data_IF_260637951539
#
_entry.id   IF_260637951539
#
_cell.length_a   1.000
_cell.length_b   1.000
_cell.length_c   1.000
_cell.angle_alpha   90.00
_cell.angle_beta   90.00
_cell.angle_gamma   90.00
#
_symmetry.space_group_name_H-M   'P 1'
#
loop_
_entity.id
_entity.type
_entity.pdbx_description
1 polymer ?
#
# COMPACT_ATOMS: atom_id res chain seq x y z
N UNK A 1 -1.10 -4.52 17.90
CA UNK A 1 -0.66 -4.37 16.32
C UNK A 1 -0.34 -5.42 15.58
N UNK A 2 -1.01 -5.31 14.35
CA UNK A 2 -1.35 -6.27 13.13
C UNK A 2 0.43 -6.63 12.56
N UNK A 3 0.48 -7.63 12.42
CA UNK A 3 2.10 -8.60 12.03
C UNK A 3 2.94 -7.35 10.78
N UNK A 4 1.66 -6.88 9.59
CA UNK A 4 2.24 -6.47 8.47
C UNK A 4 2.92 -4.89 9.20
N UNK A 5 2.49 -4.11 10.36
CA UNK A 5 2.60 -3.18 10.87
C UNK A 5 4.27 -3.41 11.51
N UNK A 6 4.72 -4.43 12.79
CA UNK A 6 5.61 -4.77 12.98
C UNK A 6 6.90 -5.21 12.02
N UNK A 7 6.66 -5.38 10.76
CA UNK A 7 7.35 -5.71 9.48
C UNK A 7 7.87 -4.05 9.41
N UNK A 8 7.08 -3.62 8.71
CA UNK A 8 7.49 -2.32 8.65
C UNK A 8 7.97 -1.25 9.81
N UNK A 9 7.81 -1.58 10.84
CA UNK A 9 8.37 -0.62 12.00
C UNK A 9 10.33 -1.46 12.15
N UNK A 10 10.36 -2.89 11.83
CA UNK A 10 11.70 -3.75 11.98
C UNK A 10 12.53 -3.09 10.62
N UNK A 11 11.62 -2.67 9.58
CA UNK A 11 12.79 -2.89 8.22
C UNK A 11 13.23 -1.13 8.75
N UNK A 12 12.46 -0.06 9.64
CA UNK A 12 12.71 1.38 9.25
C UNK A 12 14.03 1.22 10.80
N UNK A 13 13.95 0.30 11.62
CA UNK A 13 15.20 0.48 12.74
C UNK A 13 16.08 -0.36 12.34
N UNK A 14 16.32 -1.24 11.60
CA UNK A 14 17.71 -1.86 10.91
C UNK A 14 18.21 -0.69 10.04
N UNK A 15 17.02 -0.01 9.25
CA UNK A 15 17.65 0.98 8.31
C UNK A 15 18.44 2.25 9.02
N UNK A 16 17.91 2.37 10.16
CA UNK A 16 18.37 3.73 10.96
C UNK A 16 19.81 3.23 12.28
N UNK A 17 19.74 2.07 12.02
CA UNK A 17 20.91 1.08 13.23
C UNK A 17 22.01 1.28 12.00
N UNK A 18 21.84 0.81 10.72
CA UNK A 18 23.03 0.77 10.06
C UNK A 18 23.40 2.45 9.67
N UNK A 19 22.79 3.68 9.34
CA UNK A 19 23.21 4.54 9.02
C UNK A 19 23.56 5.45 10.20
N UNK A 20 23.62 4.75 11.53
CA UNK A 20 24.48 5.23 12.62
C UNK A 20 25.35 4.77 12.80
N UNK A 21 25.69 3.35 12.87
CA UNK A 21 27.11 3.04 12.79
C UNK A 21 27.91 3.73 11.49
N UNK A 22 27.45 3.95 10.94
CA UNK A 22 27.86 4.54 9.27
C UNK A 22 28.31 6.04 9.85
N UNK A 23 27.78 7.25 10.38
CA UNK A 23 27.46 7.86 10.69
C UNK A 23 29.34 8.10 12.08
N UNK A 24 28.61 7.11 12.77
CA UNK A 24 30.44 7.29 13.74
C UNK A 24 31.77 6.71 12.67
N UNK A 25 31.54 5.89 12.19
CA UNK A 25 32.67 5.55 10.79
C UNK A 25 33.25 7.31 10.47
N UNK A 26 32.61 7.82 9.58
CA UNK A 26 32.41 9.16 9.52
C UNK A 26 33.37 10.01 10.28
N UNK A 27 32.16 10.25 11.63
CA UNK A 27 32.96 11.45 12.33
C UNK A 27 34.58 10.24 12.74
N UNK A 28 35.21 9.27 12.62
CA UNK A 28 36.16 8.81 12.72
C UNK A 28 37.59 9.24 11.79
N UNK A 29 36.71 9.69 10.72
CA UNK A 29 37.72 9.74 9.61
C UNK A 29 37.72 8.29 8.67
N UNK A 30 37.18 7.36 8.85
CA UNK A 30 37.18 5.71 7.84
C UNK A 30 36.37 6.09 6.42
N UNK A 31 35.49 6.94 6.54
CA UNK A 31 35.12 7.34 5.47
C UNK A 31 35.17 8.54 4.60
N UNK A 32 35.57 8.80 3.39
CA UNK A 32 35.63 9.76 2.63
C UNK A 32 34.35 10.41 2.35
N UNK A 33 33.20 9.49 2.41
CA UNK A 33 31.84 10.54 1.84
C UNK A 33 30.75 10.49 3.37
N UNK A 34 30.07 11.33 3.16
CA UNK A 34 29.43 12.34 4.33
C UNK A 34 27.89 11.01 3.78
N UNK A 35 27.65 9.83 4.93
CA UNK A 35 26.44 9.05 4.68
C UNK A 35 25.26 10.03 4.66
N UNK A 36 24.00 9.65 3.91
CA UNK A 36 22.76 10.30 4.41
C UNK A 36 21.52 9.59 4.72
N UNK A 37 20.79 10.34 5.10
CA UNK A 37 19.79 9.35 6.28
C UNK A 37 18.92 8.58 4.99
N UNK A 38 18.30 7.55 5.49
CA UNK A 38 17.70 6.50 4.70
C UNK A 38 16.42 7.56 4.06
N UNK A 39 16.07 7.85 2.63
CA UNK A 39 15.06 8.21 2.40
C UNK A 39 13.94 7.16 1.98
N UNK A 40 13.07 7.24 2.92
CA UNK A 40 11.52 5.93 2.87
C UNK A 40 10.29 6.63 2.05
N UNK A 41 10.35 7.64 1.74
CA UNK A 41 9.36 8.44 0.79
C UNK A 41 9.88 8.00 -0.34
N UNK A 42 9.58 7.60 -1.21
CA UNK A 42 9.63 7.31 -2.59
C UNK A 42 8.41 8.38 -3.36
N UNK A 43 8.93 9.19 -4.33
CA UNK A 43 8.19 10.27 -5.13
C UNK A 43 7.04 9.12 -5.68
N UNK A 44 5.92 9.57 -5.69
CA UNK A 44 4.43 8.92 -6.61
C UNK A 44 3.67 8.27 -6.31
N UNK A 45 3.06 7.74 -6.98
CA UNK A 45 1.33 6.95 -6.52
C UNK A 45 1.70 5.53 -5.71
N UNK A 46 1.14 5.39 -4.67
CA UNK A 46 1.41 4.03 -4.31
C UNK A 46 -0.12 3.14 -4.58
N UNK A 47 0.49 1.78 -4.10
CA UNK A 47 -0.89 0.69 -4.43
C UNK A 47 -1.39 1.08 -3.16
N UNK A 48 -2.85 0.87 -3.39
CA UNK A 48 -3.37 1.09 -1.92
C UNK A 48 -4.38 -0.23 -2.21
N UNK A 49 -4.40 -1.17 -0.87
CA UNK A 49 -5.47 -2.23 -0.73
C UNK A 49 -6.47 -1.92 -0.14
N UNK A 50 -7.31 -2.72 -0.16
CA UNK A 50 -8.33 -2.78 0.83
C UNK A 50 -9.11 -3.82 0.82
N UNK A 51 -9.17 -4.43 1.67
CA UNK A 51 -10.18 -5.58 2.48
C UNK A 51 -11.49 -5.52 2.11
N UNK A 52 -11.37 -6.90 1.63
CA UNK A 52 -13.46 -6.93 1.71
C UNK A 52 -14.39 -6.58 2.68
N UNK A 53 -13.90 -6.74 3.92
CA UNK A 53 -14.56 -5.61 4.90
C UNK A 53 -15.16 -4.23 4.71
N UNK A 54 -14.71 -3.52 3.91
CA UNK A 54 -14.86 -2.29 3.76
C UNK A 54 -15.30 -2.30 2.38
N UNK A 55 -15.19 -2.76 1.70
CA UNK A 55 -16.08 -3.02 0.26
C UNK A 55 -17.90 -3.41 0.26
N UNK A 56 -18.61 -3.06 -0.44
CA UNK A 56 -19.49 -3.49 -0.97
C UNK A 56 -20.39 -3.92 -2.26
N UNK A 57 -20.86 -4.70 -2.77
CA UNK A 57 -21.04 -4.80 -4.00
C UNK A 57 -22.49 -4.77 -4.34
N UNK A 58 -22.63 -4.13 -5.15
CA UNK A 58 -23.79 -2.74 -5.72
C UNK A 58 -24.26 -3.07 -6.85
N UNK A 59 -25.46 -2.52 -7.18
CA UNK A 59 -25.92 -3.06 -8.65
C UNK A 59 -25.17 -2.70 -9.45
N UNK A 60 -24.72 -1.03 -9.23
CA UNK A 60 -23.52 -0.42 -9.97
C UNK A 60 -21.70 -0.68 -10.08
N UNK A 61 -21.76 -2.20 -9.32
CA UNK A 61 -20.61 -2.78 -9.03
C UNK A 61 -19.74 -2.67 -7.77
N UNK A 62 -18.49 -2.91 -7.45
CA UNK A 62 -18.09 -2.91 -6.20
C UNK A 62 -17.97 -1.41 -5.75
N UNK A 63 -18.16 -0.79 -4.61
CA UNK A 63 -18.17 -0.02 -4.02
C UNK A 63 -16.87 0.60 -3.20
N UNK A 64 -16.19 0.84 -3.48
CA UNK A 64 -14.74 1.63 -2.62
C UNK A 64 -15.13 2.69 -1.79
N UNK A 65 -15.06 3.12 -0.47
CA UNK A 65 -14.84 3.90 -0.25
C UNK A 65 -14.08 5.09 -0.18
N UNK A 66 -13.60 6.53 0.03
CA UNK A 66 -12.93 7.38 -0.37
C UNK A 66 -12.53 7.88 1.21
N UNK A 67 -13.40 7.57 2.06
CA UNK A 67 -13.27 7.98 3.23
C UNK A 67 -13.71 9.51 3.83
N UNK A 68 -13.66 9.91 4.90
CA UNK A 68 -14.58 11.49 5.51
C UNK A 68 -13.75 12.61 4.82
N UNK A 69 -12.44 12.65 4.86
CA UNK A 69 -11.81 13.69 4.07
C UNK A 69 -11.84 14.09 2.80
N UNK A 70 -11.90 13.02 1.66
CA UNK A 70 -12.40 12.92 0.32
C UNK A 70 -13.73 13.13 -0.12
N UNK A 71 -14.56 12.93 0.55
CA UNK A 71 -15.98 13.74 0.93
C UNK A 71 -16.35 15.24 1.16
N UNK A 72 -15.21 15.15 2.27
CA UNK A 72 -15.08 16.96 2.66
C UNK A 72 -14.80 17.79 1.62
N UNK A 73 -13.35 17.68 0.88
CA UNK A 73 -12.96 18.74 0.01
C UNK A 73 -13.31 17.92 -1.35
N UNK A 74 -13.74 16.74 -1.68
CA UNK A 74 -14.12 17.18 -3.81
C UNK A 74 -15.63 16.55 -3.71
N UNK A 75 -16.28 16.48 -2.59
CA UNK A 75 -17.94 15.77 -2.59
C UNK A 75 -17.61 14.57 -2.93
N UNK A 76 -17.06 13.63 -3.18
CA UNK A 76 -16.75 12.49 -3.48
C UNK A 76 -17.20 11.20 -2.88
N UNK A 77 -18.25 10.02 -2.09
CA UNK A 77 -17.97 9.17 -1.40
C UNK A 77 -17.56 8.20 -1.49
N UNK A 78 -17.26 7.86 -2.62
CA UNK A 78 -17.04 6.57 -2.87
C UNK A 78 -17.12 6.41 -4.99
N UNK A 79 -16.19 5.41 -5.28
CA UNK A 79 -16.51 5.24 -6.26
C UNK A 79 -16.62 3.43 -7.12
N UNK A 80 -16.84 3.38 -8.11
CA UNK A 80 -17.48 1.84 -8.35
C UNK A 80 -16.42 1.46 -9.50
N UNK A 81 -16.04 -0.06 -9.25
CA UNK A 81 -15.38 -0.85 -9.83
C UNK A 81 -16.04 -1.64 -10.18
N UNK A 82 -16.04 -2.15 -12.05
CA UNK A 82 -16.84 -3.19 -12.29
C UNK A 82 -16.88 -4.76 -12.21
N UNK A 83 -17.65 -5.40 -11.64
CA UNK A 83 -16.58 -6.67 -11.08
C UNK A 83 -16.43 -7.91 -12.15
N UNK A 84 -15.54 -8.10 -12.63
CA UNK A 84 -15.27 -8.96 -13.73
C UNK A 84 -15.89 -10.58 -13.44
N UNK A 85 -16.29 -10.79 -14.52
CA UNK A 85 -17.43 -11.74 -14.81
C UNK A 85 -16.63 -13.82 -14.43
N UNK A 86 -15.52 -13.47 -14.35
CA UNK A 86 -14.79 -14.76 -13.97
C UNK A 86 -14.71 -15.17 -12.69
N UNK A 87 -15.01 -14.32 -11.57
CA UNK A 87 -14.34 -14.30 -10.46
C UNK A 87 -15.92 -13.88 -9.62
N UNK A 88 -16.40 -15.07 -8.63
CA UNK A 88 -17.29 -14.75 -7.87
C UNK A 88 -16.95 -13.96 -6.69
N UNK A 89 -17.70 -13.29 -6.14
CA UNK A 89 -17.75 -11.86 -5.52
C UNK A 89 -17.10 -12.50 -3.72
N UNK A 90 -17.57 -14.02 -3.94
CA UNK A 90 -17.48 -14.55 -2.47
C UNK A 90 -15.97 -14.91 -2.19
N UNK A 91 -15.35 -14.88 -3.15
CA UNK A 91 -14.07 -15.66 -3.53
C UNK A 91 -12.67 -14.50 -3.08
N UNK A 92 -13.32 -13.29 -3.17
CA UNK A 92 -12.40 -12.07 -3.03
C UNK A 92 -12.24 -12.00 -1.74
N UNK A 93 -10.88 -11.51 -0.90
CA UNK A 93 -10.65 -11.45 0.14
C UNK A 93 -10.19 -9.98 -0.32
N UNK A 94 -9.62 -9.68 -0.96
CA UNK A 94 -8.36 -8.04 -1.25
C UNK A 94 -8.64 -7.51 -2.89
N UNK A 95 -8.96 -6.16 -2.68
CA UNK A 95 -8.52 -5.90 -4.13
C UNK A 95 -7.67 -4.48 -3.99
N UNK A 96 -6.93 -4.65 -4.69
CA UNK A 96 -5.77 -3.35 -4.81
C UNK A 96 -5.47 -2.31 -5.43
N UNK A 97 -5.35 -1.54 -6.16
CA UNK A 97 -5.23 -1.06 -7.01
C UNK A 97 -3.69 -0.59 -7.10
N UNK A 98 -2.97 -0.56 -8.07
CA UNK A 98 -2.24 -0.56 -8.62
C UNK A 98 -1.82 0.59 -9.97
N UNK A 99 -0.88 1.83 -9.57
CA UNK A 99 -1.20 3.06 -10.60
C UNK A 99 0.79 2.12 -11.27
N UNK A 100 0.43 2.02 -12.92
CA UNK A 100 1.53 1.66 -13.58
C UNK A 100 1.24 2.10 -14.96
N UNK A 101 2.17 2.12 -15.15
CA UNK A 101 2.29 2.88 -17.03
C UNK A 101 1.57 4.12 -17.28
N UNK A 102 0.70 4.73 -15.98
CA UNK A 102 0.13 5.60 -16.04
C UNK A 102 -1.94 5.60 -15.89
N UNK A 103 -1.21 4.23 -15.60
CA UNK A 103 -3.44 4.01 -15.77
C UNK A 103 -3.05 2.73 -14.31
N UNK A 104 -3.90 2.88 -13.59
CA UNK A 104 -4.54 1.93 -12.48
C UNK A 104 -5.40 0.98 -13.12
N UNK A 105 -4.11 -0.26 -12.34
CA UNK A 105 -4.90 -1.79 -12.56
C UNK A 105 -5.72 -1.89 -11.60
N UNK A 106 -6.98 -2.87 -11.30
CA UNK A 106 -7.60 -3.61 -10.05
C UNK A 106 -6.90 -5.02 -10.13
N UNK A 107 -6.45 -5.21 -9.26
CA UNK A 107 -5.71 -6.47 -8.47
C UNK A 107 -6.84 -6.83 -8.09
N UNK A 108 -7.41 -8.44 -7.81
CA UNK A 108 -8.45 -8.93 -7.06
C UNK A 108 -7.64 -10.73 -6.70
N UNK A 109 -7.56 -10.20 -4.80
CA UNK A 109 -6.80 -11.31 -4.35
C UNK A 109 -7.61 -12.20 -4.26
N UNK A 110 -8.01 -13.42 -4.65
CA UNK A 110 -8.59 -14.15 -4.07
C UNK A 110 -8.44 -15.87 -3.35
N UNK A 111 -9.00 -17.10 -2.79
CA UNK A 111 -7.91 -17.92 -3.05
C UNK A 111 -8.52 -19.00 -3.82
N UNK A 112 -7.50 -19.60 -3.92
CA UNK A 112 -7.93 -20.93 -4.85
C UNK A 112 -8.19 -21.76 -3.77
N UNK A 113 -9.37 -22.57 -4.05
CA UNK A 113 -9.48 -24.10 -3.65
C UNK A 113 -8.85 -25.03 -4.72
N UNK A 114 -8.09 -25.41 -3.56
CA UNK A 114 -6.88 -26.51 -4.43
C UNK A 114 -7.98 -27.61 -4.77
N UNK A 115 -7.83 -28.29 -5.79
CA UNK A 115 -8.25 -29.20 -6.33
C UNK A 115 -8.14 -30.57 -5.38
#
# INVERSE_FOLDING_TARGET
MPKRAQQICNGVVESFSSFRQLLKLFGKGELANKPKPPNYRKPGLFTVSYPKRWLKFTNEGIRVPLGRKVKAWFGLEAFYIPMVSNLDWDSIKEIRILPRHGCFYTEFVYEMKTP
#
